data_IF_761502616342
#
_entry.id   IF_761502616342
#
_cell.length_a   1.000
_cell.length_b   1.000
_cell.length_c   1.000
_cell.angle_alpha   90.00
_cell.angle_beta   90.00
_cell.angle_gamma   90.00
#
_symmetry.space_group_name_H-M   'P 1'
#
loop_
_entity.id
_entity.type
_entity.pdbx_description
1 polymer ?
#
# COMPACT_ATOMS: atom_id res chain seq x y z
N UNK A 1 -4.52 5.12 12.27
CA UNK A 1 -4.49 4.66 10.79
C UNK A 1 -4.42 2.71 11.00
N UNK A 2 -4.87 2.71 9.88
CA UNK A 2 -5.02 0.85 9.55
C UNK A 2 -3.60 0.07 9.50
N UNK A 3 -3.27 -0.70 9.74
CA UNK A 3 -1.88 -1.53 9.45
C UNK A 3 -1.38 -1.43 7.88
N UNK A 4 -2.05 -1.35 6.95
CA UNK A 4 -1.57 -0.99 5.46
C UNK A 4 -1.20 0.00 5.48
N UNK A 5 -1.98 0.95 5.71
CA UNK A 5 -1.08 3.08 5.83
C UNK A 5 0.23 2.40 6.53
N UNK A 6 -0.04 1.98 8.05
CA UNK A 6 0.97 2.03 8.62
C UNK A 6 2.30 1.52 7.96
N UNK A 7 2.28 0.24 7.04
CA UNK A 7 3.25 -0.38 6.59
C UNK A 7 3.71 0.25 5.37
N UNK A 8 2.39 1.44 4.84
CA UNK A 8 3.67 2.24 3.30
C UNK A 8 4.12 2.89 4.23
N UNK A 9 3.56 3.89 4.89
CA UNK A 9 4.72 4.50 5.97
C UNK A 9 5.85 4.37 6.85
N UNK A 10 6.10 3.56 6.99
CA UNK A 10 7.16 2.75 7.32
C UNK A 10 7.97 1.81 6.37
N UNK A 11 7.26 1.65 5.15
CA UNK A 11 8.28 1.21 4.23
C UNK A 11 9.12 2.64 3.36
N UNK A 12 8.46 3.08 3.13
CA UNK A 12 8.50 4.17 2.57
C UNK A 12 9.52 5.37 3.10
N UNK A 13 9.35 5.53 4.49
CA UNK A 13 10.62 6.52 5.72
C UNK A 13 11.90 5.42 5.33
N UNK A 14 11.43 4.12 5.74
CA UNK A 14 13.06 3.10 5.76
C UNK A 14 13.68 3.67 4.45
N UNK A 15 13.50 3.68 3.48
CA UNK A 15 13.82 3.76 2.21
C UNK A 15 14.37 5.12 2.17
N UNK A 16 13.66 5.90 2.12
CA UNK A 16 13.79 7.27 2.57
C UNK A 16 15.36 7.82 2.96
N UNK A 17 14.99 7.56 4.39
CA UNK A 17 16.27 7.62 5.77
C UNK A 17 17.45 6.84 5.12
N UNK A 18 17.13 5.37 5.19
CA UNK A 18 18.10 4.62 4.65
C UNK A 18 19.22 4.69 3.67
N UNK A 19 18.29 4.77 2.58
CA UNK A 19 18.92 4.93 0.96
C UNK A 19 19.01 3.43 0.39
N UNK A 20 18.32 2.68 1.87
CA UNK A 20 17.76 0.99 0.76
C UNK A 20 17.30 0.85 -0.12
N UNK A 21 17.59 -0.10 -0.79
CA UNK A 21 16.00 -0.26 -1.98
C UNK A 21 15.02 -0.65 -1.40
N UNK A 22 13.96 0.04 -1.65
CA UNK A 22 12.64 0.29 -1.65
C UNK A 22 11.87 -1.42 -1.50
N UNK A 23 11.53 -1.47 0.05
CA UNK A 23 10.67 -2.97 0.40
C UNK A 23 8.91 -2.56 0.16
N UNK A 24 7.96 -4.06 0.10
CA UNK A 24 6.72 -3.58 0.49
C UNK A 24 6.50 -5.07 0.95
N UNK A 25 7.08 -5.65 1.79
CA UNK A 25 7.34 -7.24 2.18
C UNK A 25 5.50 -6.76 3.06
N UNK A 26 5.65 -6.12 4.21
CA UNK A 26 4.37 -5.99 5.34
C UNK A 26 3.13 -5.84 4.25
N UNK A 27 3.02 -4.70 3.28
CA UNK A 27 2.25 -4.45 2.24
C UNK A 27 1.58 -5.53 1.71
N UNK A 28 2.46 -6.68 0.97
CA UNK A 28 2.47 -7.69 0.49
C UNK A 28 1.74 -8.51 1.08
N UNK A 29 2.22 -8.62 2.54
CA UNK A 29 1.46 -9.65 3.92
C UNK A 29 0.00 -9.54 3.85
N UNK A 30 -0.32 -8.16 4.19
CA UNK A 30 -1.39 -7.25 4.69
C UNK A 30 -2.12 -7.79 3.25
N UNK A 31 -1.79 -7.42 2.16
CA UNK A 31 -2.95 -7.56 1.12
C UNK A 31 -3.20 -8.72 0.96
N UNK A 32 -2.27 -9.69 1.47
CA UNK A 32 -2.71 -11.32 0.72
C UNK A 32 -3.54 -11.65 2.29
N UNK A 33 -3.66 -10.99 3.17
CA UNK A 33 -4.54 -11.38 4.40
C UNK A 33 -5.71 -10.88 4.22
N UNK A 34 -6.03 -10.17 3.15
CA UNK A 34 -7.37 -9.39 2.91
C UNK A 34 -7.55 -7.63 3.27
N UNK A 35 -6.42 -7.18 3.65
CA UNK A 35 -7.04 -5.73 3.82
C UNK A 35 -7.06 -5.14 2.95
N UNK A 36 -8.46 -4.23 2.40
CA UNK A 36 -8.85 -3.39 1.37
C UNK A 36 -7.60 -2.23 1.33
N UNK A 37 -7.34 -2.02 0.36
CA UNK A 37 -6.64 -0.59 -0.22
C UNK A 37 -7.08 0.59 -0.58
N UNK A 38 -8.71 0.15 -0.69
CA UNK A 38 -9.42 1.38 -1.25
C UNK A 38 -10.23 1.80 0.12
N UNK A 39 -10.30 0.94 1.01
CA UNK A 39 -11.13 1.62 2.27
C UNK A 39 -9.96 2.65 3.05
N UNK A 40 -10.83 3.73 3.15
CA UNK A 40 -10.30 5.40 3.54
C UNK A 40 -10.51 5.30 4.71
N UNK A 41 -9.29 5.87 5.63
CA UNK A 41 -8.78 5.87 7.28
C UNK A 41 -7.89 7.00 7.40
N UNK A 42 -8.26 7.05 8.80
CA UNK A 42 -7.51 8.28 9.05
C UNK A 42 -8.05 9.97 9.45
N UNK A 43 -7.01 11.05 9.37
CA UNK A 43 -7.84 12.84 9.39
C UNK A 43 -6.42 13.21 8.64
N UNK A 44 -6.25 13.70 7.37
CA UNK A 44 -7.91 13.68 6.35
C UNK A 44 -8.05 11.72 6.21
N UNK A 45 -8.69 11.63 5.94
CA UNK A 45 -9.98 9.90 5.54
C UNK A 45 -8.84 9.90 3.94
N UNK A 46 -7.89 9.42 3.65
CA UNK A 46 -7.34 8.85 2.44
C UNK A 46 -7.11 7.53 2.74
N UNK A 47 -7.14 6.89 1.53
CA UNK A 47 -7.13 5.07 1.17
C UNK A 47 -5.43 5.33 1.47
N UNK A 48 -5.17 3.74 1.13
CA UNK A 48 -3.63 3.04 1.54
C UNK A 48 -3.33 3.68 0.21
N UNK A 49 -3.94 2.99 -1.07
CA UNK A 49 -4.00 3.78 -2.54
C UNK A 49 -3.35 5.13 -2.50
N UNK A 50 -3.91 5.89 -1.91
CA UNK A 50 -4.09 7.73 -2.69
C UNK A 50 -2.77 7.81 -1.15
N UNK A 51 -2.64 7.54 -0.63
CA UNK A 51 -1.23 7.71 0.85
C UNK A 51 0.03 7.16 -0.46
N UNK A 52 0.00 5.86 -0.81
CA UNK A 52 1.01 5.24 -1.80
C UNK A 52 1.92 6.42 -2.82
N UNK A 53 0.73 6.76 -3.77
CA UNK A 53 0.80 7.83 -4.69
C UNK A 53 1.36 9.29 -3.89
N UNK A 54 0.64 9.53 -3.11
CA UNK A 54 0.85 10.86 -2.19
C UNK A 54 1.86 10.87 -1.89
N UNK A 55 3.11 9.86 -1.40
CA UNK A 55 4.15 9.40 -0.92
C UNK A 55 5.24 8.97 -1.66
N UNK A 56 4.61 9.18 -3.11
CA UNK A 56 5.62 8.75 -4.47
C UNK A 56 6.25 6.74 -3.80
N UNK A 57 5.35 6.21 -2.87
CA UNK A 57 5.95 4.74 -2.52
C UNK A 57 5.56 3.98 -4.32
N UNK A 58 6.14 3.95 -5.13
CA UNK A 58 5.93 3.52 -6.42
C UNK A 58 5.52 1.92 -6.76
N UNK A 59 6.76 1.13 -5.85
CA UNK A 59 6.54 -0.29 -5.78
C UNK A 59 5.16 -0.53 -4.85
N UNK A 60 4.38 0.09 -3.71
CA UNK A 60 3.40 -0.39 -3.32
C UNK A 60 1.96 0.25 -4.15
N UNK A 61 2.13 1.39 -5.27
CA UNK A 61 1.10 1.68 -5.84
C UNK A 61 1.04 0.24 -7.16
N UNK A 62 2.09 -0.29 -7.87
CA UNK A 62 2.25 -1.45 -8.51
C UNK A 62 1.64 -2.62 -8.18
N UNK A 63 1.79 -2.97 -7.21
CA UNK A 63 1.51 -4.05 -6.09
C UNK A 63 -0.28 -3.76 -5.85
N UNK A 64 -0.81 -2.74 -5.65
CA UNK A 64 -1.76 -2.37 -5.14
C UNK A 64 -2.98 -2.79 -6.24
N UNK A 65 -2.22 -2.15 -7.57
CA UNK A 65 -3.01 -1.93 -8.35
C UNK A 65 -2.84 -3.25 -9.36
N UNK A 66 -1.83 -4.19 -9.25
CA UNK A 66 -2.03 -5.76 -9.67
C UNK A 66 -2.98 -6.30 -8.89
N UNK A 67 -3.12 -6.12 -7.80
CA UNK A 67 -3.95 -6.75 -6.88
C UNK A 67 -5.78 -6.31 -7.21
N UNK A 68 -5.66 -5.58 -7.32
CA UNK A 68 -7.39 -5.06 -7.68
C UNK A 68 -7.55 -5.22 -8.96
N UNK A 69 -6.64 -5.48 -10.22
CA UNK A 69 -6.85 -5.64 -11.38
C UNK A 69 -7.29 -7.65 -11.38
N UNK A 70 -6.52 -8.00 -10.30
CA UNK A 70 -6.89 -9.72 -9.70
C UNK A 70 -8.02 -9.76 -9.52
N UNK A 71 -8.52 -9.37 -8.40
CA UNK A 71 -9.79 -9.17 -8.27
C UNK A 71 -10.73 -8.86 -8.99
N UNK A 72 -10.81 -8.34 -9.82
CA UNK A 72 -12.74 -7.93 -10.66
C UNK A 72 -11.61 -8.77 -11.93
N UNK A 73 -10.76 -9.71 -12.61
CA UNK A 73 -10.58 -10.69 -13.46
C UNK A 73 -11.01 -12.14 -12.78
N UNK A 74 -11.44 -12.48 -11.46
CA UNK A 74 -11.60 -13.53 -10.75
C UNK A 74 -13.45 -12.94 -10.79
N UNK A 75 -13.93 -12.50 -10.98
CA UNK A 75 -15.61 -12.28 -11.27
C UNK A 75 -15.82 -12.39 -12.52
N UNK A 76 -15.38 -12.28 -13.39
CA UNK A 76 -15.43 -12.81 -14.91
C UNK A 76 -15.75 -14.03 -15.72
#
# INVERSE_FOLDING_TARGET
MPLLHHAIDVEIDSHVQSGEPLHVDATALLLARGADPLRAAGLPAESALDMARRRGHWLAVELIEAQLAARGGATG
#
